data_IF_078921709098
#
_entry.id   IF_078921709098
#
_cell.length_a   1.000
_cell.length_b   1.000
_cell.length_c   1.000
_cell.angle_alpha   90.00
_cell.angle_beta   90.00
_cell.angle_gamma   90.00
#
_symmetry.space_group_name_H-M   'P 1'
#
loop_
_entity.id
_entity.type
_entity.pdbx_description
1 polymer ?
#
# COMPACT_ATOMS: atom_id res chain seq x y z
N UNK A 1 -2.56 -30.03 26.04
CA UNK A 1 -2.50 -27.96 26.05
C UNK A 1 -2.42 -27.47 24.37
N UNK A 2 -3.72 -26.95 23.68
CA UNK A 2 -3.36 -26.35 22.96
C UNK A 2 -2.55 -24.94 22.48
N UNK A 3 -1.30 -25.15 21.48
CA UNK A 3 -0.60 -23.76 22.03
C UNK A 3 -1.69 -22.84 21.75
N UNK A 4 -1.67 -21.66 22.64
CA UNK A 4 -1.65 -20.47 22.59
C UNK A 4 -0.95 -19.56 21.23
N UNK A 5 -0.81 -20.08 20.02
CA UNK A 5 -0.97 -19.29 18.59
C UNK A 5 -1.61 -18.18 18.95
N UNK A 6 -0.92 -17.02 19.55
CA UNK A 6 -2.03 -15.92 20.07
C UNK A 6 -2.99 -15.60 19.08
N UNK A 7 -4.06 -15.58 19.71
CA UNK A 7 -5.72 -14.83 19.40
C UNK A 7 -5.46 -13.64 18.36
N UNK A 8 -5.74 -13.66 17.06
CA UNK A 8 -5.82 -12.40 16.22
C UNK A 8 -6.29 -11.82 15.76
N UNK A 9 -6.79 -10.64 16.43
CA UNK A 9 -8.23 -9.67 16.29
C UNK A 9 -8.60 -9.51 14.79
N UNK A 10 -7.62 -9.97 13.70
CA UNK A 10 -8.24 -9.28 12.52
C UNK A 10 -6.51 -10.32 11.77
N UNK A 11 -7.25 -10.32 10.83
CA UNK A 11 -6.12 -11.26 9.39
C UNK A 11 -5.78 -10.10 8.22
N UNK A 12 -4.70 -10.49 7.61
CA UNK A 12 -4.66 -9.36 6.74
C UNK A 12 -4.19 -10.40 5.19
N UNK A 13 -4.89 -10.04 3.98
CA UNK A 13 -4.37 -10.93 2.72
C UNK A 13 -4.07 -9.59 1.62
N UNK A 14 -2.72 -10.12 1.06
CA UNK A 14 -2.85 -8.39 0.30
C UNK A 14 -1.69 -9.37 -1.41
N UNK A 15 -1.50 -8.04 -2.32
CA UNK A 15 -1.51 -8.28 -4.01
C UNK A 15 -0.98 -7.16 -4.03
N UNK A 16 0.19 -6.98 -4.99
CA UNK A 16 0.96 -6.50 -5.06
C UNK A 16 0.80 -6.16 -6.78
N UNK A 17 0.93 -5.10 -7.49
CA UNK A 17 0.94 -5.07 -8.65
C UNK A 17 2.12 -4.00 -9.19
N UNK A 18 2.52 -4.15 -10.00
CA UNK A 18 4.09 -3.23 -10.72
C UNK A 18 3.47 -2.85 -11.87
N UNK A 19 3.25 -1.81 -12.69
CA UNK A 19 3.51 -1.80 -14.02
C UNK A 19 4.83 -0.36 -14.32
N UNK A 20 5.66 -0.89 -15.00
CA UNK A 20 6.58 0.00 -15.17
C UNK A 20 6.38 0.74 -16.55
N UNK A 21 6.87 2.44 -16.11
CA UNK A 21 7.02 2.90 -17.23
C UNK A 21 7.09 2.37 -18.52
N UNK A 22 5.98 2.67 -19.66
CA UNK A 22 6.51 2.18 -21.32
C UNK A 22 7.89 1.77 -21.38
N UNK A 23 8.44 2.85 -21.71
CA UNK A 23 10.15 3.04 -21.68
C UNK A 23 10.89 2.42 -20.65
N UNK A 24 10.25 1.96 -19.72
CA UNK A 24 11.67 1.55 -18.82
C UNK A 24 11.22 0.24 -18.24
N UNK A 25 10.05 -0.32 -19.30
CA UNK A 25 9.14 -1.87 -19.09
C UNK A 25 10.34 -2.95 -19.25
N UNK A 26 11.48 -2.81 -20.11
CA UNK A 26 12.61 -4.24 -20.52
C UNK A 26 13.50 -4.01 -19.36
N UNK A 27 13.93 -2.75 -18.03
CA UNK A 27 14.76 -2.58 -17.53
C UNK A 27 14.15 -2.98 -16.21
N UNK A 28 12.62 -3.21 -15.87
CA UNK A 28 11.81 -3.23 -15.04
C UNK A 28 11.24 -2.12 -13.98
N UNK A 29 11.83 -1.04 -14.86
CA UNK A 29 10.90 0.09 -13.94
C UNK A 29 12.04 1.17 -13.02
N UNK A 30 11.88 2.39 -12.04
CA UNK A 30 12.66 2.84 -11.36
C UNK A 30 11.67 2.35 -9.75
N UNK A 31 10.41 2.11 -9.83
CA UNK A 31 9.86 1.53 -8.87
C UNK A 31 10.42 -0.09 -8.04
N UNK A 32 10.17 0.37 -6.69
CA UNK A 32 10.34 -1.35 -6.18
C UNK A 32 9.36 -1.37 -4.79
N UNK A 33 9.13 -2.80 -4.61
CA UNK A 33 8.02 -2.35 -2.74
C UNK A 33 8.56 -4.41 -2.95
N UNK A 34 8.02 -4.44 -1.16
CA UNK A 34 8.04 -5.34 -1.13
C UNK A 34 7.10 -5.73 0.04
N UNK A 35 6.44 -6.95 0.38
CA UNK A 35 5.62 -7.45 1.25
C UNK A 35 6.40 -8.52 1.81
N UNK A 36 6.25 -8.48 3.25
CA UNK A 36 7.03 -9.39 4.22
C UNK A 36 6.22 -9.47 5.24
N UNK A 37 5.09 -10.90 5.82
CA UNK A 37 4.17 -11.18 6.60
C UNK A 37 3.53 -9.73 6.66
N UNK A 38 3.64 -8.50 7.85
CA UNK A 38 2.69 -7.72 8.06
C UNK A 38 3.04 -6.04 7.56
N UNK A 39 4.36 -6.44 7.35
CA UNK A 39 5.29 -4.89 6.99
C UNK A 39 5.16 -4.87 4.85
N UNK A 40 5.07 -3.63 5.03
CA UNK A 40 4.51 -3.80 3.02
C UNK A 40 5.34 -2.59 3.05
N UNK A 41 6.26 -2.20 1.99
CA UNK A 41 6.87 -1.23 1.81
C UNK A 41 6.59 -0.70 -0.21
N UNK A 42 6.89 0.50 -0.71
CA UNK A 42 7.03 1.02 -1.57
C UNK A 42 7.90 1.95 -1.66
N UNK A 43 8.99 2.00 -2.98
CA UNK A 43 10.00 2.89 -3.31
C UNK A 43 10.05 3.37 -4.52
N UNK A 44 9.70 4.89 -4.88
CA UNK A 44 10.00 5.33 -5.92
C UNK A 44 11.51 5.94 -6.31
N UNK A 45 12.30 5.16 -7.45
CA UNK A 45 13.31 5.59 -7.85
C UNK A 45 13.62 7.04 -9.00
N UNK A 46 14.37 7.81 -8.05
CA UNK A 46 14.05 9.11 -8.56
C UNK A 46 14.90 9.60 -10.55
N UNK A 47 13.75 9.24 -11.19
CA UNK A 47 13.80 8.76 -12.49
C UNK A 47 14.82 10.45 -13.11
N UNK A 48 15.16 11.39 -12.35
CA UNK A 48 16.41 12.79 -13.15
C UNK A 48 17.51 12.34 -13.38
N UNK A 49 18.17 11.00 -12.60
CA UNK A 49 18.98 10.40 -12.40
C UNK A 49 19.77 9.87 -13.51
N UNK A 50 18.47 9.08 -14.45
CA UNK A 50 18.53 8.43 -16.14
C UNK A 50 19.72 9.57 -16.86
N UNK A 51 19.43 11.43 -16.69
CA UNK A 51 20.00 12.24 -17.42
C UNK A 51 22.14 12.29 -16.84
N UNK A 52 21.85 11.46 -15.94
CA UNK A 52 23.53 11.04 -15.71
C UNK A 52 23.92 9.83 -15.82
N UNK A 53 23.26 9.15 -16.48
CA UNK A 53 23.41 7.24 -16.99
C UNK A 53 23.07 6.50 -15.13
N UNK A 54 22.50 7.05 -14.33
CA UNK A 54 22.06 6.29 -13.60
C UNK A 54 21.19 5.55 -13.15
N UNK A 55 21.02 4.24 -13.09
CA UNK A 55 19.88 3.63 -12.73
C UNK A 55 18.86 3.74 -11.75
N UNK A 56 17.86 4.56 -11.40
CA UNK A 56 17.31 4.95 -10.20
C UNK A 56 16.47 3.43 -9.76
N UNK A 57 16.24 2.84 -10.69
CA UNK A 57 15.17 1.30 -10.27
C UNK A 57 16.80 0.26 -9.63
N UNK A 58 17.72 0.55 -9.56
CA UNK A 58 18.78 -0.20 -9.12
C UNK A 58 18.74 0.04 -7.38
N UNK A 59 18.89 1.56 -7.03
CA UNK A 59 18.77 1.93 -5.67
C UNK A 59 17.59 1.68 -5.45
N UNK A 60 16.25 2.22 -5.88
CA UNK A 60 15.03 1.38 -5.11
C UNK A 60 15.33 0.34 -5.15
N UNK A 61 15.52 -0.85 -5.95
CA UNK A 61 15.65 -2.08 -5.60
C UNK A 61 16.27 -2.45 -4.27
N UNK A 62 17.53 -2.04 -4.06
CA UNK A 62 18.73 -2.18 -3.53
C UNK A 62 18.25 -2.18 -1.65
N UNK A 63 17.66 -0.69 -1.83
CA UNK A 63 17.38 -0.22 -0.64
C UNK A 63 16.14 -0.74 -0.01
N UNK A 64 15.57 -0.92 -0.99
CA UNK A 64 13.87 -1.67 -0.62
C UNK A 64 14.24 -3.20 0.32
N UNK A 65 15.17 -4.00 -0.60
CA UNK A 65 15.37 -5.28 -0.38
C UNK A 65 16.63 -4.94 0.82
N UNK A 66 17.26 -3.82 0.79
CA UNK A 66 17.77 -4.10 2.35
C UNK A 66 17.41 -3.79 3.31
N UNK A 67 16.18 -3.09 3.42
CA UNK A 67 15.40 -2.72 4.46
C UNK A 67 14.69 -3.96 4.95
N UNK A 68 13.72 -4.76 3.86
CA UNK A 68 13.08 -6.07 4.27
C UNK A 68 14.15 -7.03 5.18
N UNK A 69 15.45 -6.78 4.41
CA UNK A 69 16.03 -7.85 5.20
C UNK A 69 16.43 -6.95 6.70
N UNK A 70 16.45 -6.13 7.16
CA UNK A 70 16.79 -5.72 8.77
C UNK A 70 15.60 -5.18 9.41
N UNK A 71 14.28 -6.18 8.91
CA UNK A 71 13.52 -6.17 9.30
C UNK A 71 13.62 -6.99 11.04
N UNK A 72 13.40 -6.82 11.93
CA UNK A 72 14.05 -7.83 13.24
C UNK A 72 12.93 -9.42 12.77
N UNK A 73 13.50 -10.63 12.54
CA UNK A 73 12.66 -11.52 12.58
C UNK A 73 12.08 -11.81 13.70
N UNK A 74 10.67 -12.19 13.49
CA UNK A 74 9.77 -12.13 15.00
C UNK A 74 9.11 -13.51 14.75
N UNK A 75 9.24 -14.73 15.89
CA UNK A 75 7.56 -15.37 15.65
C UNK A 75 6.24 -14.86 15.19
N UNK A 76 5.18 -15.37 14.86
CA UNK A 76 3.95 -14.74 14.60
C UNK A 76 3.92 -13.31 13.88
N UNK A 77 2.95 -12.93 14.17
CA UNK A 77 2.26 -11.36 13.40
C UNK A 77 2.87 -10.07 14.69
N UNK A 78 3.83 -10.10 15.07
CA UNK A 78 3.76 -9.21 16.15
C UNK A 78 4.39 -7.75 15.10
N UNK A 79 3.79 -6.73 16.31
CA UNK A 79 3.96 -5.22 15.75
C UNK A 79 4.96 -4.84 15.22
N UNK A 80 5.63 -4.00 13.99
CA UNK A 80 6.72 -3.32 14.14
C UNK A 80 5.86 -1.83 14.04
N UNK A 81 6.92 -1.10 14.98
CA UNK A 81 6.95 0.59 15.51
C UNK A 81 7.27 1.01 14.09
N UNK A 82 6.56 2.23 14.13
CA UNK A 82 7.31 3.15 13.36
C UNK A 82 8.98 3.80 13.39
N UNK A 83 9.39 3.49 14.67
CA UNK A 83 10.54 3.86 14.96
C UNK A 83 11.51 2.50 14.59
N UNK A 84 11.16 1.16 14.51
CA UNK A 84 11.99 -0.11 13.49
C UNK A 84 11.68 0.22 12.50
N UNK A 85 10.49 0.46 11.29
CA UNK A 85 10.78 0.78 10.56
C UNK A 85 11.68 1.80 9.71
N UNK A 86 11.60 2.69 10.66
CA UNK A 86 12.70 4.39 10.31
C UNK A 86 14.00 2.92 10.88
N UNK A 87 14.25 2.80 11.39
CA UNK A 87 15.60 2.33 11.95
C UNK A 87 16.48 0.84 10.95
N UNK A 88 15.17 0.39 10.53
CA UNK A 88 15.54 -0.92 9.34
C UNK A 88 15.70 -0.04 8.18
N UNK A 89 15.24 0.96 7.80
CA UNK A 89 15.32 1.86 6.39
C UNK A 89 16.42 2.39 6.69
N UNK A 90 16.82 3.40 8.24
CA UNK A 90 18.47 4.02 7.86
C UNK A 90 19.70 3.23 7.87
N UNK A 91 19.15 1.83 8.57
CA UNK A 91 20.69 0.99 8.42
C UNK A 91 20.77 0.40 7.03
N UNK A 92 20.01 0.16 6.42
CA UNK A 92 19.65 -0.28 4.99
C UNK A 92 20.32 1.44 3.82
N UNK A 93 20.14 2.27 4.16
CA UNK A 93 20.59 3.73 3.73
C UNK A 93 21.71 4.01 3.97
N UNK A 94 22.47 3.09 4.80
CA UNK A 94 23.37 3.17 5.59
C UNK A 94 24.52 2.31 4.81
N UNK A 95 23.98 1.51 4.27
CA UNK A 95 25.18 0.52 3.12
C UNK A 95 24.71 0.41 1.94
N UNK A 96 23.82 0.81 1.34
CA UNK A 96 23.43 0.91 0.26
C UNK A 96 24.57 1.81 -0.59
N UNK A 97 25.56 0.87 -1.73
CA UNK A 97 26.64 1.58 -2.59
C UNK A 97 25.72 1.99 -3.85
N UNK A 98 24.80 1.15 -4.36
CA UNK A 98 24.14 1.98 -5.26
C UNK A 98 24.27 3.17 -5.73
N UNK A 99 24.45 4.21 -6.43
CA UNK A 99 24.08 5.52 -6.67
C UNK A 99 22.44 5.70 -7.17
N UNK A 100 21.79 6.51 -6.76
CA UNK A 100 20.28 6.97 -6.85
C UNK A 100 20.25 7.65 -5.62
N UNK A 101 18.53 7.97 -6.09
CA UNK A 101 17.52 8.17 -5.12
C UNK A 101 16.67 7.68 -5.18
N UNK A 102 15.96 7.58 -3.95
CA UNK A 102 14.41 7.35 -4.15
C UNK A 102 13.45 8.09 -3.37
N UNK A 103 12.16 8.03 -3.26
CA UNK A 103 11.04 7.68 -2.11
C UNK A 103 10.87 6.83 -1.69
N UNK A 104 10.76 6.89 -0.52
CA UNK A 104 10.06 5.55 0.60
C UNK A 104 8.46 5.69 1.23
N UNK A 105 7.44 4.61 1.44
CA UNK A 105 5.99 4.58 1.89
C UNK A 105 6.81 3.36 2.45
N UNK A 106 6.37 3.14 3.49
CA UNK A 106 6.38 1.79 4.16
C UNK A 106 5.99 1.55 5.42
N UNK A 107 4.71 0.55 5.73
CA UNK A 107 3.32 0.56 6.67
C UNK A 107 3.69 -0.80 7.16
N UNK A 108 3.16 -0.94 8.29
CA UNK A 108 2.65 -2.34 8.97
C UNK A 108 1.27 -2.65 9.95
N UNK A 109 0.54 -3.41 9.54
CA UNK A 109 -0.34 -3.86 10.25
C UNK A 109 -0.45 -4.71 11.44
N UNK A 110 -0.12 -4.32 12.32
CA UNK A 110 -0.53 -5.18 13.92
C UNK A 110 -1.74 -6.05 14.30
N UNK A 111 -1.63 -7.43 13.55
CA UNK A 111 -2.64 -8.08 13.66
C UNK A 111 -3.24 -8.29 14.63
N UNK A 112 -2.93 -8.13 16.05
CA UNK A 112 -3.16 -8.54 17.67
C UNK A 112 -3.90 -7.30 18.15
N UNK A 113 -3.41 -6.00 17.60
CA UNK A 113 -3.76 -4.81 18.22
C UNK A 113 -4.67 -3.97 17.23
N UNK A 114 -4.67 -4.49 16.49
CA UNK A 114 -5.42 -3.94 15.30
C UNK A 114 -5.30 -2.91 14.54
N UNK A 115 -4.26 -2.38 14.43
CA UNK A 115 -3.52 -1.31 14.45
C UNK A 115 -2.58 -1.11 13.06
N UNK A 116 -2.15 -0.11 12.26
CA UNK A 116 -1.61 0.29 11.09
C UNK A 116 -0.50 1.25 11.87
N UNK A 117 0.99 0.92 11.30
CA UNK A 117 1.81 2.10 11.95
C UNK A 117 2.81 2.41 10.08
N UNK A 118 2.48 3.98 9.75
CA UNK A 118 3.71 3.45 8.98
C UNK A 118 4.10 4.81 8.81
N UNK A 119 5.70 4.94 7.89
CA UNK A 119 6.57 6.25 7.75
C UNK A 119 6.13 6.57 6.09
N UNK A 120 6.01 7.52 5.95
CA UNK A 120 6.30 7.96 4.57
C UNK A 120 6.94 8.87 4.13
N UNK A 121 8.21 8.49 3.42
CA UNK A 121 9.17 10.30 2.99
C UNK A 121 8.55 10.19 1.30
N UNK A 122 8.86 11.41 1.02
CA UNK A 122 8.49 11.91 -0.44
C UNK A 122 7.13 12.03 -0.78
N UNK A 123 6.25 11.56 -1.73
CA UNK A 123 4.91 11.76 -2.64
C UNK A 123 4.63 10.51 -3.44
N UNK A 124 5.65 9.18 -2.83
CA UNK A 124 4.89 8.06 -2.60
C UNK A 124 3.64 8.06 -1.28
N UNK A 125 2.90 7.31 -1.46
CA UNK A 125 1.82 7.15 -0.17
C UNK A 125 0.93 5.98 0.62
N UNK A 126 -0.25 6.14 1.04
CA UNK A 126 -1.05 5.19 1.24
C UNK A 126 -2.29 5.95 1.50
N UNK A 127 -3.33 5.32 1.38
CA UNK A 127 -4.46 5.14 1.88
C UNK A 127 -5.78 4.44 2.28
N UNK A 128 -6.04 4.76 3.43
CA UNK A 128 -7.09 3.33 4.23
C UNK A 128 -8.71 4.01 3.59
N UNK A 129 -9.33 3.22 3.08
CA UNK A 129 -10.80 2.99 2.74
C UNK A 129 -11.19 2.05 3.57
N UNK A 130 -12.58 2.77 4.28
CA UNK A 130 -13.34 1.76 4.93
C UNK A 130 -15.03 2.08 4.49
N UNK A 131 -15.35 0.76 4.19
CA UNK A 131 -16.51 0.56 3.93
C UNK A 131 -17.53 0.65 5.63
N UNK A 132 -18.18 1.84 5.15
CA UNK A 132 -19.03 1.95 6.33
C UNK A 132 -20.72 0.73 6.17
N UNK A 133 -20.97 0.25 7.07
CA UNK A 133 -21.89 -1.04 7.09
C UNK A 133 -23.09 -0.53 6.71
N UNK A 134 -23.78 0.39 6.87
CA UNK A 134 -25.13 1.37 6.41
C UNK A 134 -24.68 2.02 4.97
N UNK A 135 -24.02 2.33 4.15
CA UNK A 135 -23.80 2.91 3.00
C UNK A 135 -23.65 2.04 1.79
N UNK A 136 -24.54 1.98 0.69
CA UNK A 136 -24.68 1.69 -0.34
C UNK A 136 -23.66 2.62 -1.46
N UNK A 137 -22.34 2.37 -1.22
CA UNK A 137 -21.47 3.52 -1.70
C UNK A 137 -20.22 2.76 -1.72
N UNK A 138 -19.42 3.94 -2.22
CA UNK A 138 -17.76 3.43 -2.08
C UNK A 138 -17.11 3.52 -0.98
N UNK A 139 -16.35 3.07 -0.34
CA UNK A 139 -15.58 3.06 0.65
C UNK A 139 -15.07 4.51 0.49
N UNK A 140 -15.43 5.05 1.95
CA UNK A 140 -14.70 5.93 2.04
C UNK A 140 -13.28 6.47 2.86
N UNK A 141 -12.74 7.56 2.65
CA UNK A 141 -10.96 7.66 3.03
C UNK A 141 -10.94 7.71 3.86
N UNK A 142 -10.66 7.25 5.13
CA UNK A 142 -10.85 7.88 6.14
C UNK A 142 -9.32 8.32 6.59
N UNK A 143 -8.27 7.78 5.92
CA UNK A 143 -7.18 7.67 6.16
C UNK A 143 -5.88 8.17 5.15
N UNK A 144 -5.49 9.20 4.89
CA UNK A 144 -4.31 9.48 3.53
C UNK A 144 -2.87 9.91 4.12
N UNK A 145 -1.86 9.25 4.00
CA UNK A 145 -0.31 10.06 3.79
C UNK A 145 -0.49 11.28 3.08
N UNK A 146 0.25 12.77 3.29
CA UNK A 146 0.37 13.56 2.62
C UNK A 146 1.81 13.74 2.11
N UNK A 147 1.80 13.81 0.83
CA UNK A 147 2.83 13.87 0.03
C UNK A 147 3.81 15.36 0.12
N UNK A 148 5.21 14.63 0.44
CA UNK A 148 6.86 15.39 0.79
C UNK A 148 7.17 15.78 -0.37
N UNK A 149 7.27 17.35 -0.62
CA UNK A 149 7.97 17.49 -1.26
C UNK A 149 8.94 18.96 -0.55
N UNK A 150 10.02 19.31 -1.76
CA UNK A 150 11.22 20.57 -1.46
C UNK A 150 10.19 21.70 -2.07
N UNK A 151 9.77 21.43 -3.34
CA UNK A 151 9.62 21.90 -4.03
C UNK A 151 8.08 21.00 -4.91
N UNK A 152 7.22 22.02 -5.91
CA UNK A 152 6.98 20.82 -7.28
C UNK A 152 7.03 20.00 -7.67
N UNK A 153 6.60 18.77 -7.60
CA UNK A 153 7.25 17.87 -8.39
C UNK A 153 9.09 17.20 -7.61
N UNK A 154 9.16 17.56 -6.71
CA UNK A 154 10.82 17.41 -6.19
C UNK A 154 10.51 17.21 -4.76
N UNK A 155 9.94 15.45 -4.87
CA UNK A 155 10.11 14.87 -3.42
C UNK A 155 11.04 14.62 -2.78
N UNK A 156 11.14 14.84 -1.30
CA UNK A 156 11.63 14.32 -0.45
C UNK A 156 12.18 12.90 -0.72
N UNK A 157 13.88 12.82 -0.73
CA UNK A 157 14.11 11.55 -1.33
C UNK A 157 15.17 11.07 -0.36
N UNK A 158 15.36 9.73 -0.23
CA UNK A 158 16.89 9.35 0.43
C UNK A 158 17.58 8.85 -1.03
N UNK A 159 19.16 8.93 -0.57
CA UNK A 159 20.27 8.57 -1.45
C UNK A 159 20.50 9.81 -1.99
N UNK A 160 21.59 9.98 -2.87
CA UNK A 160 22.41 11.37 -3.59
C UNK A 160 22.77 12.44 -2.66
N UNK A 161 23.26 13.66 -2.99
CA UNK A 161 23.65 14.39 -2.62
C UNK A 161 22.76 15.32 -1.50
N UNK A 162 23.30 15.81 -0.56
CA UNK A 162 21.99 16.79 0.38
C UNK A 162 20.89 15.63 1.06
N UNK A 163 20.83 14.26 0.61
CA UNK A 163 19.45 13.20 0.76
C UNK A 163 18.59 13.59 2.07
N UNK A 164 17.46 13.68 2.39
CA UNK A 164 16.86 13.53 3.52
C UNK A 164 17.08 12.46 3.94
N UNK A 165 16.90 12.28 4.85
CA UNK A 165 17.30 11.03 5.97
C UNK A 165 15.60 10.47 6.68
N UNK A 166 15.55 9.15 6.96
CA UNK A 166 14.12 8.63 7.09
C UNK A 166 13.70 9.53 8.09
N UNK A 167 14.30 9.77 9.36
CA UNK A 167 13.56 10.65 10.25
C UNK A 167 12.64 12.21 10.01
N UNK A 168 13.14 12.36 8.59
CA UNK A 168 12.49 13.76 7.82
C UNK A 168 11.13 12.74 7.72
N UNK A 169 10.87 11.74 7.40
CA UNK A 169 9.55 10.94 6.59
C UNK A 169 8.64 11.25 8.15
N UNK A 170 7.13 11.88 7.86
CA UNK A 170 6.18 11.61 8.52
C UNK A 170 5.62 10.37 9.07
N UNK A 171 4.67 10.04 9.96
CA UNK A 171 4.49 8.97 10.98
C UNK A 171 3.10 9.11 10.98
N UNK A 172 2.64 7.82 10.81
CA UNK A 172 1.12 8.03 10.83
C UNK A 172 0.81 6.70 11.41
N UNK A 173 -0.37 6.66 12.60
CA UNK A 173 -0.87 5.52 13.36
C UNK A 173 -2.17 5.08 13.46
N UNK A 174 -2.90 4.24 13.26
CA UNK A 174 -4.44 4.49 12.97
C UNK A 174 -5.15 3.23 13.12
N UNK A 175 -6.50 3.08 13.93
CA UNK A 175 -6.93 2.06 14.22
C UNK A 175 -7.32 1.02 12.73
N UNK A 176 -7.29 0.31 12.34
CA UNK A 176 -7.77 -0.65 11.46
C UNK A 176 -8.95 -1.64 11.77
N UNK A 177 -10.20 -2.00 10.89
CA UNK A 177 -10.75 -2.92 11.63
C UNK A 177 -11.24 -4.11 10.24
N UNK A 178 -11.82 -5.03 10.51
CA UNK A 178 -12.16 -5.75 9.37
C UNK A 178 -13.20 -4.94 8.75
N UNK A 179 -12.82 -5.38 7.21
CA UNK A 179 -13.29 -4.77 6.03
C UNK A 179 -12.37 -2.74 5.39
N UNK A 180 -11.91 -2.72 5.88
CA UNK A 180 -10.75 -1.96 5.79
C UNK A 180 -9.93 -2.13 4.31
N UNK A 181 -10.00 -1.49 3.58
CA UNK A 181 -9.23 -1.23 2.09
C UNK A 181 -7.77 -0.36 2.21
N UNK A 182 -6.27 -0.70 2.16
CA UNK A 182 -5.16 0.19 2.40
C UNK A 182 -4.76 -0.43 1.62
N UNK A 183 -4.70 0.95 0.41
CA UNK A 183 -3.42 1.50 -0.67
C UNK A 183 -2.41 2.06 -0.66
N UNK A 184 -1.00 1.16 -0.64
CA UNK A 184 -0.33 1.53 -0.64
C UNK A 184 0.43 1.75 -2.09
N UNK A 185 1.32 2.76 -2.52
CA UNK A 185 1.58 3.06 -3.75
C UNK A 185 2.50 3.96 -4.06
N UNK A 186 3.28 3.99 -5.04
CA UNK A 186 3.54 5.27 -5.62
C UNK A 186 3.21 6.39 -6.30
N UNK A 187 3.55 7.18 -6.72
CA UNK A 187 3.58 8.75 -7.12
C UNK A 187 2.70 8.20 -8.52
N UNK A 188 3.14 7.42 -9.60
CA UNK A 188 2.95 7.13 -10.64
C UNK A 188 0.88 6.79 -10.61
N UNK A 189 0.47 5.92 -9.45
CA UNK A 189 -1.23 6.07 -8.71
C UNK A 189 -1.60 7.52 -8.73
N UNK A 190 -1.03 8.05 -7.48
CA UNK A 190 -1.60 9.53 -6.85
C UNK A 190 -1.84 10.59 -7.47
N UNK A 191 -0.48 10.52 -8.69
CA UNK A 191 -0.48 11.47 -9.58
C UNK A 191 -1.71 11.63 -10.90
N UNK A 192 -2.26 10.41 -10.72
CA UNK A 192 -3.22 9.94 -12.18
C UNK A 192 -4.98 9.88 -11.22
N UNK A 193 -4.86 9.42 -10.44
CA UNK A 193 -6.76 9.00 -9.33
C UNK A 193 -6.65 9.83 -8.68
N UNK A 194 -7.85 10.65 -8.55
CA UNK A 194 -8.42 11.56 -7.19
C UNK A 194 -8.91 9.85 -6.03
N UNK A 195 -8.99 10.15 -4.78
CA UNK A 195 -9.05 9.63 -3.92
C UNK A 195 -10.33 8.57 -4.03
N UNK A 196 -11.47 9.21 -4.64
CA UNK A 196 -12.88 9.17 -4.98
C UNK A 196 -12.59 8.24 -5.99
N UNK A 197 -12.05 8.65 -6.96
CA UNK A 197 -11.84 7.69 -8.22
C UNK A 197 -11.18 5.84 -7.73
N UNK A 198 -10.12 6.15 -7.13
CA UNK A 198 -9.60 4.80 -6.35
C UNK A 198 -10.76 4.26 -5.73
N UNK A 199 -11.60 4.89 -4.50
CA UNK A 199 -12.53 4.60 -3.75
C UNK A 199 -13.61 3.41 -4.59
N UNK A 200 -13.60 4.67 -5.79
CA UNK A 200 -14.91 3.89 -6.05
C UNK A 200 -14.39 2.67 -7.60
N UNK A 201 -12.81 2.13 -7.40
CA UNK A 201 -12.61 1.14 -8.16
C UNK A 201 -12.37 -0.06 -7.07
N UNK A 202 -12.27 -0.10 -6.08
CA UNK A 202 -12.22 -0.49 -5.15
C UNK A 202 -13.83 -0.76 -4.40
N UNK A 203 -14.91 0.03 -4.78
CA UNK A 203 -15.94 -0.69 -4.33
C UNK A 203 -16.62 -1.80 -5.38
N UNK A 204 -16.21 -1.78 -6.54
CA UNK A 204 -16.59 -3.33 -7.11
C UNK A 204 -16.33 -4.30 -7.14
N UNK A 205 -15.15 -4.41 -5.55
CA UNK A 205 -15.16 -5.81 -4.86
C UNK A 205 -14.04 -6.68 -6.15
N UNK A 206 -14.35 -7.91 -5.02
CA UNK A 206 -13.32 -8.84 -6.39
C UNK A 206 -12.11 -9.40 -5.35
N UNK A 207 -11.57 -10.23 -6.00
CA UNK A 207 -9.93 -10.66 -5.07
C UNK A 207 -9.45 -9.60 -4.84
N UNK A 208 -8.48 -9.78 -4.19
CA UNK A 208 -7.24 -8.13 -3.72
C UNK A 208 -6.44 -8.40 -4.70
N UNK A 209 -6.35 -9.22 -5.63
CA UNK A 209 -4.68 -9.46 -6.58
C UNK A 209 -5.88 -8.88 -8.02
N UNK A 210 -7.61 -9.14 -8.12
CA UNK A 210 -8.47 -8.11 -9.48
C UNK A 210 -8.71 -6.82 -8.89
N UNK A 211 -8.53 -6.60 -7.49
CA UNK A 211 -8.69 -5.06 -7.35
C UNK A 211 -7.22 -4.09 -7.25
N UNK A 212 -6.20 -4.53 -6.54
CA UNK A 212 -4.74 -4.41 -7.19
C UNK A 212 -4.27 -3.74 -8.54
N UNK A 213 -5.08 -5.10 -9.05
CA UNK A 213 -4.22 -5.07 -11.42
C UNK A 213 -5.46 -3.64 -11.29
N UNK A 214 -6.57 -3.57 -11.22
CA UNK A 214 -7.53 -2.67 -11.25
C UNK A 214 -7.11 -1.37 -10.88
N UNK A 215 -6.92 -1.06 -9.59
CA UNK A 215 -6.19 -0.06 -9.57
C UNK A 215 -5.22 0.47 -10.02
N UNK A 216 -4.35 -0.48 -10.53
CA UNK A 216 -2.89 -0.35 -11.13
C UNK A 216 -3.37 0.41 -12.64
N UNK A 217 -3.91 -0.67 -13.40
CA UNK A 217 -4.16 -0.48 -14.72
C UNK A 217 -5.01 0.30 -15.34
N UNK A 218 -6.13 1.28 -14.10
CA UNK A 218 -6.51 2.45 -14.80
C UNK A 218 -5.79 3.40 -13.86
N UNK A 219 -4.62 3.12 -13.36
CA UNK A 219 -3.75 4.56 -13.55
C UNK A 219 -3.34 4.68 -14.62
N UNK A 220 -2.45 3.87 -15.11
CA UNK A 220 -2.10 3.18 -16.23
C UNK A 220 -2.30 4.17 -17.73
N UNK A 221 -3.42 3.66 -17.29
CA UNK A 221 -4.43 4.02 -18.58
C UNK A 221 -4.69 5.67 -18.83
N UNK A 222 -5.01 6.22 -17.61
CA UNK A 222 -5.24 7.34 -17.62
C UNK A 222 -4.44 8.68 -17.54
N UNK A 223 -3.29 7.73 -17.79
CA UNK A 223 -1.75 8.54 -17.07
C UNK A 223 -1.45 8.75 -19.14
N UNK A 224 -2.03 8.04 -19.48
CA UNK A 224 -2.10 8.72 -20.84
C UNK A 224 -2.51 9.25 -21.98
N UNK A 225 -3.91 9.61 -21.00
CA UNK A 225 -4.99 10.89 -21.60
C UNK A 225 -4.10 12.11 -21.19
N UNK A 226 -3.50 12.90 -23.00
CA UNK A 226 -2.85 14.02 -22.60
C UNK A 226 -3.80 15.42 -22.42
N UNK A 227 -5.20 14.75 -21.91
CA UNK A 227 -6.04 15.77 -21.71
C UNK A 227 -7.36 15.96 -20.31
N UNK A 228 -6.80 15.01 -19.65
CA UNK A 228 -7.13 14.86 -18.46
C UNK A 228 -6.40 15.89 -17.52
N UNK A 229 -7.38 15.64 -16.88
CA UNK A 229 -7.37 16.86 -15.04
C UNK A 229 -6.93 15.70 -13.94
N UNK A 230 -5.87 15.78 -13.78
CA UNK A 230 -4.87 14.33 -13.37
C UNK A 230 -5.20 15.40 -12.16
N UNK A 231 -4.78 14.71 -10.42
CA UNK A 231 -4.61 15.11 -9.29
C UNK A 231 -2.82 15.75 -9.75
N UNK A 232 -2.08 14.99 -10.43
CA UNK A 232 -0.73 16.08 -10.77
C UNK A 232 -1.27 17.48 -11.28
N UNK A 233 -1.44 17.65 -12.20
CA UNK A 233 -2.29 18.92 -13.20
C UNK A 233 -3.14 19.81 -12.07
N UNK A 234 -3.33 19.39 -11.21
CA UNK A 234 -4.50 20.31 -10.36
C UNK A 234 -2.98 20.80 -9.32
N UNK A 235 -2.51 20.12 -8.97
CA UNK A 235 -1.64 20.72 -8.24
C UNK A 235 -0.24 21.95 -8.87
N UNK A 236 0.33 21.12 -10.70
CA UNK A 236 0.74 21.77 -10.75
C UNK A 236 0.26 23.61 -11.28
N UNK A 237 -0.95 23.49 -12.04
CA UNK A 237 -1.66 24.61 -11.66
C UNK A 237 -1.64 25.29 -10.63
N UNK A 238 -1.89 25.00 -9.62
CA UNK A 238 -1.89 25.48 -8.29
C UNK A 238 -0.09 26.42 -8.32
N UNK A 239 0.73 25.49 -8.50
CA UNK A 239 1.96 26.27 -8.35
C UNK A 239 2.30 27.33 -9.62
N UNK A 240 1.60 27.20 -10.74
CA UNK A 240 1.71 28.22 -11.58
C UNK A 240 2.33 27.62 -12.98
N UNK A 241 2.47 26.60 -12.53
CA UNK A 241 2.68 25.50 -13.93
C UNK A 241 1.59 24.88 -14.91
N UNK A 242 1.83 25.39 -16.08
CA UNK A 242 0.97 24.71 -17.34
C UNK A 242 1.12 23.09 -17.56
N UNK A 243 0.84 21.89 -17.00
CA UNK A 243 0.92 20.51 -17.61
C UNK A 243 -0.37 19.99 -17.50
N UNK A 244 -0.79 20.38 -18.41
CA UNK A 244 -2.07 19.41 -18.99
C UNK A 244 -1.91 17.88 -19.03
N UNK A 245 -2.81 17.07 -18.75
CA UNK A 245 -3.14 14.91 -19.03
C UNK A 245 -2.37 14.31 -17.49
N UNK A 246 -2.48 13.23 -18.16
CA UNK A 246 -1.84 12.40 -17.05
C UNK A 246 -0.04 12.32 -17.14
N UNK A 247 -0.18 11.53 -16.24
CA UNK A 247 1.55 12.13 -15.83
C UNK A 247 2.23 10.21 -15.94
N UNK A 248 2.78 9.96 -17.32
CA UNK A 248 3.00 8.29 -17.67
C UNK A 248 4.15 8.32 -16.32
N UNK A 249 3.97 7.29 -15.58
CA UNK A 249 5.04 6.73 -14.84
C UNK A 249 5.09 5.51 -14.51
N UNK A 250 6.17 5.06 -14.05
CA UNK A 250 5.93 3.68 -13.19
C UNK A 250 4.94 3.62 -12.12
N UNK A 251 4.01 2.52 -11.62
CA UNK A 251 3.09 2.43 -11.10
C UNK A 251 2.96 1.04 -10.01
N UNK A 252 3.65 1.68 -9.16
CA UNK A 252 3.31 0.01 -7.83
C UNK A 252 2.45 0.51 -6.81
N UNK A 253 1.84 -0.54 -7.05
CA UNK A 253 0.43 -0.61 -6.42
C UNK A 253 0.47 -1.83 -5.30
N UNK A 254 0.56 -1.98 -3.66
CA UNK A 254 0.29 -2.90 -2.60
C UNK A 254 -0.63 -2.79 -1.76
N UNK A 255 -2.00 -3.68 -2.76
CA UNK A 255 -2.87 -3.46 -1.58
C UNK A 255 -3.06 -4.27 -0.83
N UNK A 256 -4.10 -3.82 0.66
CA UNK A 256 -4.36 -5.14 1.39
C UNK A 256 -5.51 -5.05 2.42
N UNK A 257 -6.16 -5.75 2.52
CA UNK A 257 -7.68 -6.53 2.88
C UNK A 257 -7.41 -6.60 4.20
N UNK A 258 -7.97 -5.86 5.26
CA UNK A 258 -8.44 -6.54 6.79
C UNK A 258 -9.15 -7.10 6.77
N UNK A 259 -9.38 -8.33 7.54
CA UNK A 259 -10.53 -9.50 7.65
C UNK A 259 -10.19 -9.83 9.21
N UNK A 260 -11.93 -10.07 9.91
CA UNK A 260 -11.78 -10.71 10.55
C UNK A 260 -10.96 -11.53 11.12
N UNK A 261 -10.35 -12.10 12.60
CA UNK A 261 -9.39 -12.92 13.28
C UNK A 261 -9.94 -14.28 12.93
N UNK A 262 -9.00 -15.24 13.59
CA UNK A 262 -9.55 -16.12 13.72
C UNK A 262 -10.19 -16.57 15.09
N UNK A 263 -11.41 -16.80 15.07
CA UNK A 263 -12.06 -17.34 16.55
C UNK A 263 -11.63 -18.56 17.20
N UNK A 264 -11.00 -18.50 18.09
CA UNK A 264 -11.30 -19.57 19.13
C UNK A 264 -12.20 -20.37 19.00
N UNK A 265 -12.47 -21.69 18.36
CA UNK A 265 -13.58 -23.01 18.15
C UNK A 265 -14.78 -22.70 17.53
N UNK A 266 -14.64 -22.03 16.44
CA UNK A 266 -15.93 -21.71 15.46
C UNK A 266 -16.01 -22.96 14.17
N UNK A 267 -15.07 -23.96 15.11
CA UNK A 267 -15.73 -25.31 13.62
C UNK A 267 -16.16 -26.21 14.79
N UNK A 268 -17.71 -25.97 14.38
CA UNK A 268 -18.44 -26.85 15.00
C UNK A 268 -19.67 -26.40 15.32
N UNK A 269 -21.16 -25.75 14.53
CA UNK A 269 -22.84 -26.12 14.97
C UNK A 269 -23.80 -24.95 14.06
N UNK A 270 -23.03 -24.81 12.72
CA UNK A 270 -23.93 -24.23 11.80
C UNK A 270 -24.87 -25.48 11.16
N UNK A 271 -23.91 -26.46 11.28
CA UNK A 271 -24.66 -27.88 10.70
C UNK A 271 -25.66 -28.76 11.48
N UNK A 272 -25.40 -28.53 12.94
CA UNK A 272 -26.19 -29.52 13.50
C UNK A 272 -27.94 -28.66 14.24
N UNK A 273 -27.56 -27.47 13.81
CA UNK A 273 -29.28 -26.54 13.94
C UNK A 273 -30.00 -26.32 12.86
N UNK A 274 -29.11 -26.54 11.56
CA UNK A 274 -29.88 -26.79 10.21
C UNK A 274 -30.49 -28.47 9.97
N UNK A 275 -29.71 -29.41 10.17
CA UNK A 275 -30.26 -30.71 10.65
C UNK A 275 -31.31 -30.84 11.43
N UNK A 276 -31.18 -30.37 12.69
CA UNK A 276 -32.07 -30.22 14.05
C UNK A 276 -33.51 -29.87 13.51
N UNK A 277 -33.09 -28.92 12.69
CA UNK A 277 -34.22 -28.06 11.72
C UNK A 277 -35.19 -28.75 10.70
N UNK A 278 -34.29 -29.42 10.13
CA UNK A 278 -35.07 -30.43 9.00
C UNK A 278 -35.47 -31.75 9.92
N UNK A 279 -35.03 -32.41 10.42
CA UNK A 279 -35.64 -33.77 11.08
C UNK A 279 -37.01 -32.86 11.77
N UNK A 280 -36.75 -32.16 12.45
CA UNK A 280 -38.32 -31.30 12.89
C UNK A 280 -39.53 -31.34 12.16
N UNK A 281 -39.15 -30.54 10.90
CA UNK A 281 -40.49 -30.46 9.87
C UNK A 281 -40.61 -31.59 9.33
N UNK A 282 -39.72 -32.63 9.14
CA UNK A 282 -39.98 -33.80 8.43
C UNK A 282 -41.00 -34.88 9.21
N UNK A 283 -40.66 -34.63 10.74
CA UNK A 283 -42.04 -35.13 11.71
C UNK A 283 -42.89 -34.93 11.82
N UNK A 284 -43.26 -33.93 11.92
CA UNK A 284 -44.55 -32.93 11.79
C UNK A 284 -45.26 -32.75 10.51
N UNK A 285 -44.71 -33.20 9.23
CA UNK A 285 -45.46 -33.60 8.16
C UNK A 285 -45.95 -35.05 7.86
N UNK A 286 -45.98 -35.61 8.74
CA UNK A 286 -46.20 -37.44 8.68
C UNK A 286 -47.30 -37.81 9.92
N UNK A 287 -47.64 -36.60 11.02
CA UNK A 287 -48.46 -37.07 11.10
C UNK A 287 -50.29 -35.75 11.07
#
# INVERSE_FOLDING_TARGET
MASLEGLRAIRIEAAATMLPHPEKANTGGEDAFFVQNNVFGVFDGVGSWASHGVDAGAFSRALSAGTASRLPERVGHSSYSVLELEKALEASLSQVSVLGSCTACMLCVDCSSSTLSALNLGDSGFRLFRQLDSEAGAPRLEMGSRPQQHFFNCPFQLGGDNADRPRNGDRYTHAVQPGDLIVLATDGLFDNLFDDEIGALLAKGGTIEQLSERVASTARKVSFDTKRRSPFTVEARAQGYNMPGGKVDDVAVVLIRVLNGDVPGGAQDEDEDARSRRMSNELRSKL
#
